data_IF_221804848062
#
_entry.id   IF_221804848062
#
_cell.length_a   1.000
_cell.length_b   1.000
_cell.length_c   1.000
_cell.angle_alpha   90.00
_cell.angle_beta   90.00
_cell.angle_gamma   90.00
#
_symmetry.space_group_name_H-M   'P 1'
#
loop_
_entity.id
_entity.type
_entity.pdbx_description
1 polymer ?
#
# COMPACT_ATOMS: atom_id res chain seq x y z
N UNK A 1 -16.02 -17.80 4.22
CA UNK A 1 -15.57 -16.68 4.34
C UNK A 1 -15.02 -16.73 3.09
N UNK A 2 -14.99 -15.46 3.09
CA UNK A 2 -14.24 -14.77 1.76
C UNK A 2 -12.92 -13.65 2.10
N UNK A 3 -11.88 -13.90 1.48
CA UNK A 3 -10.55 -13.30 1.30
C UNK A 3 -10.49 -12.34 0.27
N UNK A 4 -10.04 -10.96 0.61
CA UNK A 4 -9.44 -10.30 -0.34
C UNK A 4 -7.93 -9.89 -0.46
N UNK A 5 -7.42 -9.18 -1.43
CA UNK A 5 -6.34 -8.64 -1.75
C UNK A 5 -5.94 -7.09 -1.02
N UNK A 6 -5.57 -6.84 0.17
CA UNK A 6 -4.89 -5.80 0.13
C UNK A 6 -3.87 -5.08 0.27
N UNK A 7 -3.77 -4.07 -0.81
CA UNK A 7 -2.58 -2.98 -1.11
C UNK A 7 -2.39 -2.19 0.20
N UNK A 8 -1.39 -2.23 0.71
CA UNK A 8 -0.84 -1.12 1.99
C UNK A 8 0.21 -0.66 1.16
N UNK A 9 0.12 0.95 0.94
CA UNK A 9 1.22 1.69 0.77
C UNK A 9 1.61 2.58 1.85
N UNK A 10 3.03 2.27 2.44
CA UNK A 10 2.88 3.07 3.48
C UNK A 10 4.66 4.11 3.67
N UNK A 11 5.30 4.86 3.89
CA UNK A 11 6.11 5.86 3.51
C UNK A 11 6.77 5.94 5.04
N UNK A 12 8.32 6.14 5.04
CA UNK A 12 9.17 6.01 6.08
C UNK A 12 9.74 7.78 6.15
N UNK A 13 9.21 8.46 6.92
CA UNK A 13 9.74 9.29 7.30
C UNK A 13 10.83 9.28 8.54
N UNK A 14 11.59 10.31 8.37
CA UNK A 14 12.96 10.38 9.46
C UNK A 14 12.13 10.48 11.01
N UNK A 15 12.53 10.07 11.53
CA UNK A 15 12.43 9.96 13.14
C UNK A 15 10.77 10.01 13.48
N UNK A 16 10.59 9.31 12.71
CA UNK A 16 8.92 8.58 13.02
C UNK A 16 8.80 7.38 12.29
N UNK A 17 7.28 6.80 12.66
CA UNK A 17 7.11 5.86 12.45
C UNK A 17 6.58 5.65 10.84
N UNK A 18 6.76 4.23 10.61
CA UNK A 18 6.10 4.15 8.99
C UNK A 18 4.64 4.72 8.84
N UNK A 19 4.39 5.43 8.17
CA UNK A 19 3.20 5.54 8.09
C UNK A 19 1.91 5.34 6.66
N UNK A 20 1.04 4.51 7.23
CA UNK A 20 0.14 4.17 5.59
C UNK A 20 -0.73 5.46 4.64
N UNK A 21 -0.07 5.32 3.86
CA UNK A 21 -0.34 6.11 3.00
C UNK A 21 -1.61 5.67 2.24
N UNK A 22 -1.86 4.66 1.85
CA UNK A 22 -2.81 3.98 0.79
C UNK A 22 -2.91 2.71 1.02
N UNK A 23 -4.45 2.77 0.86
CA UNK A 23 -4.81 1.13 0.85
C UNK A 23 -6.03 0.89 -0.37
N UNK A 24 -5.81 -0.01 -0.53
CA UNK A 24 -6.84 -0.50 -2.04
C UNK A 24 -7.62 -2.13 -1.72
N UNK A 25 -8.37 -2.41 -2.07
CA UNK A 25 -9.02 -3.44 -1.69
C UNK A 25 -9.56 -3.72 -3.18
N UNK A 26 -10.62 -5.22 -3.48
CA UNK A 26 -11.14 -5.18 -4.82
C UNK A 26 -10.19 -5.45 -6.21
N UNK A 27 -9.17 -5.89 -5.78
CA UNK A 27 -7.71 -5.97 -6.57
C UNK A 27 -7.58 -7.94 -6.62
N UNK A 28 -7.39 -8.33 -7.67
CA UNK A 28 -6.35 -9.33 -7.72
C UNK A 28 -5.03 -9.33 -7.57
N UNK A 29 -4.27 -10.42 -7.09
CA UNK A 29 -3.34 -10.62 -5.97
C UNK A 29 -2.33 -10.22 -7.33
N UNK A 30 -2.57 -10.31 -9.26
CA UNK A 30 -2.01 -9.99 -9.99
C UNK A 30 -1.96 -8.11 -10.36
N UNK A 31 -3.12 -7.77 -10.01
CA UNK A 31 -3.54 -6.31 -10.24
C UNK A 31 -3.21 -5.83 -9.23
N UNK A 32 -2.91 -6.49 -7.59
CA UNK A 32 -1.87 -5.56 -6.89
C UNK A 32 -1.07 -5.35 -6.61
N UNK A 33 0.21 -6.19 -7.24
CA UNK A 33 1.81 -6.27 -7.68
C UNK A 33 2.13 -5.05 -8.52
N UNK A 34 1.01 -4.97 -9.75
CA UNK A 34 1.16 -4.12 -10.87
C UNK A 34 0.84 -2.71 -10.13
N UNK A 35 -0.16 -2.30 -9.56
CA UNK A 35 -0.29 -0.90 -8.60
C UNK A 35 0.84 -0.69 -7.65
N UNK A 36 1.33 -1.95 -7.06
CA UNK A 36 2.28 -1.61 -6.37
C UNK A 36 3.54 -1.04 -6.97
N UNK A 37 4.17 -1.52 -8.17
CA UNK A 37 5.15 -1.58 -9.21
C UNK A 37 4.68 0.02 -9.01
N UNK A 38 3.68 0.60 -10.19
CA UNK A 38 3.47 2.03 -10.45
C UNK A 38 3.93 2.76 -9.48
N UNK A 39 2.88 2.46 -7.92
CA UNK A 39 3.27 3.15 -7.05
C UNK A 39 4.58 3.57 -6.87
N UNK A 40 5.35 2.70 -6.41
CA UNK A 40 6.83 2.92 -6.55
C UNK A 40 7.81 3.81 -7.79
N UNK A 41 7.04 3.62 -8.98
CA UNK A 41 7.65 3.98 -9.78
C UNK A 41 7.91 5.69 -9.86
N UNK A 42 6.55 5.81 -9.35
CA UNK A 42 5.96 7.52 -9.80
C UNK A 42 5.66 8.12 -8.85
N UNK A 43 5.09 7.14 -8.00
CA UNK A 43 4.24 8.52 -6.70
C UNK A 43 5.23 8.52 -5.71
N UNK A 44 5.94 7.55 -5.26
CA UNK A 44 7.05 7.49 -3.77
C UNK A 44 8.63 7.98 -4.43
N UNK A 45 8.58 8.04 -5.36
CA UNK A 45 9.68 9.08 -6.17
C UNK A 45 9.54 10.45 -5.62
N UNK A 46 8.44 10.60 -6.17
CA UNK A 46 8.37 12.10 -5.81
C UNK A 46 8.02 12.55 -4.18
N UNK A 47 7.67 11.76 -3.72
CA UNK A 47 7.12 12.16 -2.00
C UNK A 47 8.69 12.30 -1.42
N UNK A 48 9.57 10.77 -1.65
CA UNK A 48 10.58 10.95 -1.41
C UNK A 48 11.46 12.16 -1.71
N UNK A 49 11.16 12.88 -2.74
CA UNK A 49 11.99 13.92 -3.28
C UNK A 49 11.48 15.12 -2.51
N UNK A 50 10.39 15.28 -2.41
CA UNK A 50 9.38 16.70 -1.95
C UNK A 50 8.96 16.44 -0.49
N UNK A 51 9.19 14.88 0.12
CA UNK A 51 8.29 15.27 1.49
C UNK A 51 10.52 14.97 2.43
N UNK A 52 11.43 14.15 2.02
CA UNK A 52 12.41 13.81 2.49
C UNK A 52 12.02 12.33 3.10
N UNK A 53 10.85 11.29 2.36
CA UNK A 53 10.86 10.36 3.10
C UNK A 53 12.43 9.21 3.11
N UNK A 54 12.20 8.54 3.92
CA UNK A 54 14.03 7.79 3.84
C UNK A 54 13.38 6.40 3.12
N UNK A 55 12.56 5.94 3.45
CA UNK A 55 11.70 4.42 2.92
C UNK A 55 9.89 4.36 2.55
N UNK A 56 10.03 3.37 2.10
CA UNK A 56 8.65 3.13 1.89
C UNK A 56 8.44 1.50 1.48
N UNK A 57 7.67 0.97 1.48
CA UNK A 57 6.67 -0.19 1.44
C UNK A 57 5.13 0.01 0.51
N UNK A 58 5.37 -1.30 0.09
CA UNK A 58 3.93 -1.40 -0.71
C UNK A 58 4.22 -3.54 -0.79
N UNK A 59 2.76 -3.35 0.19
CA UNK A 59 2.86 -4.91 0.29
C UNK A 59 0.80 -5.52 -0.12
N UNK A 60 1.24 -6.76 -0.61
CA UNK A 60 0.22 -7.12 -0.98
C UNK A 60 -0.34 -8.62 -0.49
N UNK A 61 -1.21 -8.51 0.22
CA UNK A 61 -1.77 -9.54 1.45
C UNK A 61 -3.04 -10.03 1.12
N UNK A 62 -3.56 -11.14 1.70
CA UNK A 62 -4.36 -11.60 1.75
C UNK A 62 -5.19 -11.39 3.04
N UNK A 63 -6.58 -10.74 3.22
CA UNK A 63 -7.05 -10.71 4.24
C UNK A 63 -8.55 -11.05 4.68
N UNK A 64 -9.06 -11.05 5.23
CA UNK A 64 -10.46 -11.57 5.38
C UNK A 64 -11.74 -10.38 5.13
N UNK A 65 -12.29 -10.64 4.11
CA UNK A 65 -12.84 -9.57 4.45
C UNK A 65 -13.91 -9.15 5.13
N UNK A 66 -13.85 -7.81 5.40
CA UNK A 66 -15.24 -7.22 6.68
C UNK A 66 -16.39 -8.10 6.19
N UNK A 67 -17.32 -8.65 7.11
CA UNK A 67 -18.52 -8.72 6.78
C UNK A 67 -19.43 -7.45 7.29
N UNK A 68 -20.05 -7.77 6.42
CA UNK A 68 -21.80 -6.15 5.58
C UNK A 68 -22.49 -6.88 6.54
N UNK A 69 -22.99 -7.97 6.86
CA UNK A 69 -24.52 -8.07 7.60
C UNK A 69 -24.18 -8.15 9.06
N UNK A 70 -25.15 -8.07 9.55
CA UNK A 70 -25.59 -7.23 10.88
C UNK A 70 -26.54 -7.80 11.61
#
# INVERSE_FOLDING_TARGET
MMKEVLLTVSILMPGQKPDIQHQVTGLTMEECFEQAKDFIGHELTDAMREHGAIGYSATCMWREKPSMDN
#
